data_IF_558772141583
#
_entry.id   IF_558772141583
#
_cell.length_a   1.000
_cell.length_b   1.000
_cell.length_c   1.000
_cell.angle_alpha   90.00
_cell.angle_beta   90.00
_cell.angle_gamma   90.00
#
_symmetry.space_group_name_H-M   'P 1'
#
loop_
_entity.id
_entity.type
_entity.pdbx_description
1 polymer ?
#
# COMPACT_ATOMS: atom_id res chain seq x y z
N UNK A 1 -2.60 -7.66 -13.74
CA UNK A 1 -2.27 -7.30 -12.71
C UNK A 1 -3.02 -7.19 -11.00
N UNK A 2 -2.55 -7.10 -10.04
CA UNK A 2 -3.05 -7.18 -8.75
C UNK A 2 -3.21 -5.82 -8.68
N UNK A 3 -4.25 -5.89 -7.81
CA UNK A 3 -4.98 -4.46 -6.71
C UNK A 3 -4.33 -4.35 -5.71
N UNK A 4 -3.91 -3.43 -4.98
CA UNK A 4 -3.86 -3.91 -3.33
C UNK A 4 -4.25 -2.45 -2.79
N UNK A 5 -5.00 -2.74 -1.59
CA UNK A 5 -6.18 -1.72 -0.92
C UNK A 5 -5.14 -1.57 0.26
N UNK A 6 -4.67 -0.65 0.55
CA UNK A 6 -4.41 -0.64 2.44
C UNK A 6 -5.49 0.50 2.79
N UNK A 7 -5.90 -0.50 4.07
CA UNK A 7 -6.81 1.00 4.89
C UNK A 7 -6.26 1.31 5.77
N UNK A 8 -5.89 2.09 6.17
CA UNK A 8 -5.06 2.91 7.26
C UNK A 8 -3.90 3.35 6.66
N UNK A 9 -2.92 4.93 6.67
CA UNK A 9 -2.19 5.78 5.99
C UNK A 9 -1.26 6.02 7.61
N UNK A 10 -1.72 5.67 8.40
CA UNK A 10 -0.60 5.49 9.52
C UNK A 10 1.02 4.89 9.21
N UNK A 11 1.85 4.48 10.53
CA UNK A 11 2.86 4.35 10.06
C UNK A 11 2.88 2.55 9.19
N UNK A 12 2.48 1.82 9.78
CA UNK A 12 1.86 0.35 9.28
C UNK A 12 1.78 -0.14 7.96
N UNK A 13 0.67 1.20 7.55
CA UNK A 13 -0.28 1.40 6.36
C UNK A 13 0.84 1.92 5.14
N UNK A 14 1.64 2.88 5.55
CA UNK A 14 2.84 3.43 4.82
C UNK A 14 4.33 2.33 4.47
N UNK A 15 4.55 1.48 5.58
CA UNK A 15 5.53 0.52 5.65
C UNK A 15 5.11 -0.54 4.88
N UNK A 16 3.72 -1.48 5.23
CA UNK A 16 2.96 -2.08 3.97
C UNK A 16 3.15 -1.76 2.87
N UNK A 17 2.60 -0.55 2.62
CA UNK A 17 2.77 -0.17 1.00
C UNK A 17 4.59 0.06 0.41
N UNK A 18 4.92 0.67 1.29
CA UNK A 18 6.90 0.19 1.08
C UNK A 18 7.30 -0.65 0.66
N UNK A 19 7.10 -1.78 1.45
CA UNK A 19 7.33 -3.32 0.95
C UNK A 19 6.80 -3.78 0.02
N UNK A 20 5.21 -3.71 -0.46
CA UNK A 20 4.55 -4.42 -1.54
C UNK A 20 5.48 -3.76 -2.39
N UNK A 21 5.78 -2.22 -3.10
CA UNK A 21 6.30 -1.62 -4.01
C UNK A 21 7.46 -1.98 -4.44
N UNK A 22 8.57 -2.18 -3.11
CA UNK A 22 9.42 -2.32 -3.49
C UNK A 22 9.86 -3.84 -4.08
N UNK A 23 9.25 -5.04 -3.43
CA UNK A 23 9.03 -6.46 -3.84
C UNK A 23 8.66 -6.60 -4.91
N UNK A 24 7.11 -5.24 -5.75
CA UNK A 24 6.56 -5.56 -7.15
C UNK A 24 6.18 -4.48 -7.30
N UNK A 25 7.26 -3.89 -8.55
CA UNK A 25 6.81 -2.44 -8.78
C UNK A 25 5.48 -2.80 -9.90
N UNK A 26 4.81 -4.02 -10.68
CA UNK A 26 3.52 -4.33 -10.76
C UNK A 26 2.49 -4.27 -10.30
N UNK A 27 2.56 -3.66 -9.19
CA UNK A 27 1.16 -3.60 -8.49
C UNK A 27 0.81 -2.42 -8.25
N UNK A 28 -0.28 -2.19 -8.29
CA UNK A 28 -1.36 -0.90 -7.92
C UNK A 28 -1.54 -0.84 -6.58
N UNK A 29 -1.08 0.05 -5.82
CA UNK A 29 -1.24 0.01 -4.15
C UNK A 29 -2.23 1.41 -4.05
N UNK A 30 -3.02 1.08 -3.48
CA UNK A 30 -4.12 2.39 -3.43
C UNK A 30 -3.85 2.41 -1.60
N UNK A 31 -3.46 3.38 -1.18
CA UNK A 31 -3.99 3.84 0.33
C UNK A 31 -5.40 4.57 0.63
N UNK A 32 -5.77 4.01 1.63
CA UNK A 32 -7.17 5.10 1.77
C UNK A 32 -6.60 5.33 3.41
N UNK A 33 -6.70 6.35 3.80
CA UNK A 33 -6.55 7.03 4.98
C UNK A 33 -8.13 7.81 5.41
N UNK A 34 -8.55 7.44 6.91
CA UNK A 34 -9.61 7.78 7.31
C UNK A 34 -9.17 9.50 8.41
N UNK A 35 -9.00 10.09 8.37
CA UNK A 35 -9.37 11.43 9.74
C UNK A 35 -10.62 11.68 10.57
#
# INVERSE_FOLDING_TARGET
MKNVVIVGGGVAGLFAAHEIVSCSRKLKVTIIEMG
#
